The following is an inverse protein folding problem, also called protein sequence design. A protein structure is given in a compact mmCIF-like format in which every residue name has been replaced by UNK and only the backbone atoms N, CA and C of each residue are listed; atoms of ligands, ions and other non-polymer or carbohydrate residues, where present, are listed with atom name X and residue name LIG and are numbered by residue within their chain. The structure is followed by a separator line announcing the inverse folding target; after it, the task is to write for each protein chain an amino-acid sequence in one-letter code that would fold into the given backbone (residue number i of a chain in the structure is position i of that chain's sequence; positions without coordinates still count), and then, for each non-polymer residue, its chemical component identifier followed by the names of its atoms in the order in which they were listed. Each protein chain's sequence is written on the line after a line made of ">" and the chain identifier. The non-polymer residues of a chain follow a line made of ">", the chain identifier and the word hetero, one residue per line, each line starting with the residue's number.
data_IF_532146156622
#
_entry.id   IF_532146156622
#
_cell.length_a   1.000
_cell.length_b   1.000
_cell.length_c   1.000
_cell.angle_alpha   90.00
_cell.angle_beta   90.00
_cell.angle_gamma   90.00
#
_symmetry.space_group_name_H-M   'P 1'
#
loop_
_entity.id
_entity.type
_entity.pdbx_description
1 polymer ?
#
# COMPACT_ATOMS: atom_id res chain seq x y z
N UNK A 1 10.16 -5.12 -27.86
CA UNK A 1 10.82 -4.04 -27.37
C UNK A 1 9.92 -3.08 -26.67
N UNK A 2 8.81 -2.35 -27.67
CA UNK A 2 8.21 -1.25 -27.24
C UNK A 2 6.95 -1.61 -26.22
N UNK A 3 6.57 -3.08 -25.75
CA UNK A 3 5.50 -3.38 -25.36
C UNK A 3 5.96 -3.03 -23.16
N UNK A 4 7.08 -3.75 -23.00
CA UNK A 4 7.58 -3.46 -21.83
C UNK A 4 8.01 -1.80 -21.45
N UNK A 5 8.36 -1.10 -22.36
CA UNK A 5 8.90 0.26 -22.17
C UNK A 5 7.20 0.91 -21.55
N UNK A 6 6.41 0.72 -21.78
CA UNK A 6 4.91 1.56 -21.90
C UNK A 6 4.60 1.26 -20.46
N UNK A 7 4.26 -0.39 -20.46
CA UNK A 7 3.98 -0.39 -19.02
C UNK A 7 5.17 -0.15 -18.13
N UNK A 8 6.54 0.16 -17.76
CA UNK A 8 6.87 1.10 -16.87
C UNK A 8 6.99 2.46 -16.71
N UNK A 9 6.37 3.11 -17.82
CA UNK A 9 6.51 4.53 -18.16
C UNK A 9 5.04 4.55 -17.49
N UNK A 10 3.58 3.63 -17.90
CA UNK A 10 2.39 3.65 -17.40
C UNK A 10 2.64 3.48 -15.31
N UNK A 11 2.98 2.51 -15.34
CA UNK A 11 3.47 2.76 -13.78
C UNK A 11 4.50 3.46 -13.04
N UNK A 12 4.99 4.34 -13.25
CA UNK A 12 5.77 5.33 -12.61
C UNK A 12 4.48 6.56 -13.08
N UNK A 13 4.04 7.02 -13.53
CA UNK A 13 3.04 7.72 -13.80
C UNK A 13 1.88 8.07 -12.65
N UNK A 14 1.05 6.28 -12.62
CA UNK A 14 0.36 6.38 -11.45
C UNK A 14 0.85 6.44 -10.21
N UNK A 15 2.35 5.90 -9.74
CA UNK A 15 2.60 6.35 -8.90
C UNK A 15 3.10 8.06 -8.55
N UNK A 16 3.31 8.13 -9.43
CA UNK A 16 3.79 9.65 -8.89
C UNK A 16 2.01 10.66 -8.99
N UNK A 17 1.51 10.42 -9.80
CA UNK A 17 -0.38 10.93 -9.44
C UNK A 17 -0.51 10.50 -8.29
N UNK A 18 -0.31 9.21 -7.62
CA UNK A 18 -0.96 8.67 -6.46
C UNK A 18 -0.03 9.78 -4.88
N UNK A 19 1.44 9.72 -5.08
CA UNK A 19 1.91 10.16 -4.18
C UNK A 19 1.97 11.78 -4.22
N UNK A 20 0.91 12.43 -5.26
CA UNK A 20 1.12 13.96 -5.69
C UNK A 20 -0.23 13.99 -4.82
N UNK A 21 -1.42 13.20 -5.02
CA UNK A 21 -2.54 13.33 -3.97
C UNK A 21 -2.63 13.06 -2.94
N UNK A 22 -1.97 12.18 -1.90
CA UNK A 22 -1.56 11.82 -0.72
C UNK A 22 -1.32 13.03 -0.26
N UNK A 23 -0.04 13.54 -1.04
CA UNK A 23 0.37 15.05 0.10
C UNK A 23 -0.10 16.04 -0.55
N UNK A 24 -1.33 16.14 -1.14
CA UNK A 24 -2.21 17.49 -1.57
C UNK A 24 -3.23 17.05 -0.21
N UNK A 25 -3.77 15.89 -0.32
CA UNK A 25 -4.60 15.71 1.19
C UNK A 25 -3.96 15.66 2.06
N UNK A 26 -2.76 15.31 2.15
CA UNK A 26 -2.26 15.52 4.08
C UNK A 26 -1.90 16.64 4.58
N UNK A 27 -1.40 17.63 3.31
CA UNK A 27 -1.15 19.12 3.58
C UNK A 27 -2.56 19.70 3.90
N UNK A 28 -4.02 19.97 2.89
CA UNK A 28 -4.86 20.37 3.25
C UNK A 28 -5.56 19.59 4.90
N UNK A 29 -5.34 18.82 4.85
CA UNK A 29 -5.50 17.39 6.31
C UNK A 29 -4.34 19.00 7.48
N UNK A 30 -3.69 18.78 7.40
CA UNK A 30 -2.51 19.58 8.57
C UNK A 30 -3.14 20.93 8.24
N UNK A 31 -3.15 21.64 7.45
CA UNK A 31 -3.40 23.02 7.38
C UNK A 31 -4.88 23.24 8.01
N UNK A 32 -6.06 23.02 7.39
CA UNK A 32 -7.21 22.04 7.94
C UNK A 32 -7.79 21.86 9.63
N UNK A 33 -6.96 20.91 9.85
CA UNK A 33 -6.58 20.98 11.46
C UNK A 33 -6.55 21.71 12.30
N UNK A 34 -4.88 22.62 12.04
CA UNK A 34 -4.51 23.57 12.64
C UNK A 34 -5.18 24.74 12.57
N UNK A 35 -6.29 25.15 11.77
CA UNK A 35 -7.19 26.02 11.65
C UNK A 35 -8.36 25.57 12.70
N UNK A 36 -8.94 24.55 12.85
CA UNK A 36 -10.69 24.10 13.52
C UNK A 36 -9.99 24.30 14.76
N UNK A 37 -8.46 23.61 15.19
CA UNK A 37 -8.43 24.17 16.36
C UNK A 37 -8.39 24.89 17.20
N UNK A 38 -8.09 26.64 16.44
CA UNK A 38 -8.09 27.38 16.64
C UNK A 38 -9.60 28.24 17.13
N UNK A 39 -10.23 27.41 16.11
CA UNK A 39 -12.05 27.71 16.24
C UNK A 39 -12.77 27.40 17.13
N UNK A 40 -12.23 25.98 17.85
CA UNK A 40 -13.11 25.06 18.52
C UNK A 40 -11.86 24.33 19.67
N UNK A 41 -11.93 25.18 20.75
CA UNK A 41 -10.87 24.53 22.11
C UNK A 41 -11.88 23.78 23.08
N UNK A 42 -12.38 22.78 22.58
CA UNK A 42 -12.88 21.45 23.73
C UNK A 42 -12.00 20.98 24.11
N UNK A 43 -11.77 21.56 25.96
CA UNK A 43 -11.23 20.83 26.98
C UNK A 43 -10.98 19.36 27.05
N UNK A 44 -10.03 18.55 26.70
CA UNK A 44 -10.15 16.76 27.18
C UNK A 44 -10.68 16.52 25.35
N UNK A 45 -10.60 16.90 24.58
CA UNK A 45 -11.09 16.31 23.39
C UNK A 45 -9.87 16.70 22.38
N UNK A 46 -8.97 15.41 22.00
CA UNK A 46 -7.82 15.90 20.93
C UNK A 46 -8.02 15.66 19.47
N UNK A 47 -8.97 17.14 19.02
CA UNK A 47 -9.22 16.86 17.45
C UNK A 47 -8.72 16.37 16.92
N UNK A 48 -6.71 17.06 17.08
CA UNK A 48 -6.06 16.60 16.01
C UNK A 48 -5.69 15.03 16.14
N UNK A 49 -6.09 14.56 17.07
CA UNK A 49 -5.99 12.92 16.49
C UNK A 49 -7.40 12.67 15.71
N UNK A 50 -8.73 13.15 15.92
CA UNK A 50 -9.80 12.26 14.79
C UNK A 50 -9.40 12.98 14.09
N UNK A 51 -8.94 14.07 13.35
CA UNK A 51 -8.72 14.53 12.11
C UNK A 51 -7.69 14.24 11.67
N UNK A 52 -6.63 13.40 12.09
CA UNK A 52 -5.66 12.40 11.64
C UNK A 52 -6.41 11.68 11.39
N UNK A 53 -6.69 11.10 12.00
CA UNK A 53 -8.02 9.02 11.86
C UNK A 53 -8.33 9.54 10.54
N UNK A 54 -9.40 10.98 10.43
CA UNK A 54 -10.22 10.77 9.14
C UNK A 54 -9.33 11.25 7.98
N UNK A 55 -8.69 11.66 7.85
CA UNK A 55 -7.24 12.03 7.27
C UNK A 55 -6.61 10.46 6.34
N UNK A 56 -6.08 10.30 7.12
CA UNK A 56 -5.51 8.71 6.98
C UNK A 56 -6.17 7.52 6.49
N UNK A 57 -7.55 7.28 7.14
CA UNK A 57 -8.64 6.06 7.02
C UNK A 57 -8.50 6.19 5.23
N UNK A 58 -9.18 7.15 4.47
CA UNK A 58 -9.70 7.50 2.94
C UNK A 58 -8.24 6.91 2.68
N UNK A 59 -7.22 7.31 2.99
CA UNK A 59 -5.82 7.38 2.17
C UNK A 59 -5.56 6.01 1.95
N UNK A 60 -5.00 5.43 3.29
CA UNK A 60 -5.53 3.71 3.11
C UNK A 60 -5.89 2.87 2.72
N UNK A 61 -7.79 3.22 2.32
CA UNK A 61 -8.76 2.58 1.87
C UNK A 61 -8.77 2.75 0.65
N UNK A 62 -8.45 3.75 -0.11
CA UNK A 62 -8.13 4.33 -1.33
C UNK A 62 -6.61 3.55 -1.93
N UNK A 63 -6.04 3.31 -1.24
CA UNK A 63 -4.62 2.38 -1.37
C UNK A 63 -4.55 1.17 -1.36
N UNK A 64 -5.77 0.36 -0.76
CA UNK A 64 -5.69 -1.03 -0.65
C UNK A 64 -6.55 -1.25 -1.79
N UNK A 65 -7.37 -0.60 -2.26
CA UNK A 65 -8.41 -0.72 -2.89
C UNK A 65 -7.57 -0.34 -4.38
N UNK A 66 -6.70 0.29 -4.51
CA UNK A 66 -5.87 0.54 -6.10
C UNK A 66 -4.57 -0.50 -6.01
N UNK A 67 -4.26 -1.01 -4.91
CA UNK A 67 -3.58 -2.10 -4.54
C UNK A 67 -3.56 -3.59 -5.03
N UNK A 68 -5.41 -3.65 -4.86
CA UNK A 68 -5.56 -5.19 -5.69
C UNK A 68 -5.24 -5.78 -6.68
N UNK A 69 -4.93 -5.03 -7.42
CA UNK A 69 -4.73 -4.95 -9.19
C UNK A 69 -2.79 -5.15 -9.56
N UNK A 70 -2.33 -6.65 -9.25
CA UNK A 70 -0.77 -7.22 -9.74
C UNK A 70 0.11 -6.57 -9.73
N UNK A 71 -0.05 -5.97 -8.69
CA UNK A 71 1.97 -5.57 -7.82
C UNK A 71 2.23 -6.55 -6.68
N UNK A 72 3.86 -7.07 -7.20
CA UNK A 72 4.94 -7.73 -6.13
C UNK A 72 3.98 -7.41 -4.56
N UNK A 73 3.74 -8.39 -3.38
CA UNK A 73 3.44 -8.09 -2.75
C UNK A 73 4.41 -7.28 -1.28
N UNK A 74 5.69 -7.80 -2.00
CA UNK A 74 7.03 -7.25 -1.34
C UNK A 74 7.26 -5.27 -1.67
N UNK A 75 6.76 -5.15 -3.29
CA UNK A 75 6.20 -3.71 -3.59
C UNK A 75 5.65 -3.00 -2.96
N UNK A 76 4.51 -3.41 -3.23
CA UNK A 76 3.03 -2.84 -2.41
C UNK A 76 3.44 -2.70 -1.01
N UNK A 77 3.95 -3.54 -0.44
CA UNK A 77 3.96 -2.95 0.84
C UNK A 77 5.07 -1.97 1.14
N UNK A 78 6.05 -1.97 0.59
CA UNK A 78 7.08 -0.96 0.55
C UNK A 78 6.60 0.63 0.05
N UNK A 79 6.01 0.98 -0.87
CA UNK A 79 5.09 1.49 -1.59
C UNK A 79 4.14 2.18 -0.63
N UNK A 80 3.23 1.24 -0.09
CA UNK A 80 2.16 1.40 1.06
C UNK A 80 3.39 2.72 2.31
N UNK A 81 4.70 2.19 2.72
CA UNK A 81 4.81 2.40 3.77
C UNK A 81 5.31 3.72 3.90
N UNK A 82 6.02 4.11 2.44
CA UNK A 82 6.39 5.21 1.77
C UNK A 82 5.51 6.39 1.56
N UNK A 83 4.12 5.96 1.66
CA UNK A 83 3.30 6.67 1.30
C UNK A 83 2.45 7.30 2.43
N UNK A 84 2.36 6.37 3.66
CA UNK A 84 1.71 6.94 4.98
C UNK A 84 2.71 7.37 5.40
N UNK A 85 4.60 7.09 5.28
CA UNK A 85 5.60 7.92 6.30
C UNK A 85 5.44 9.26 5.15
N UNK A 86 5.51 9.80 4.23
CA UNK A 86 5.34 10.80 3.59
C UNK A 86 3.78 11.83 4.20
N UNK A 87 2.94 10.83 3.94
CA UNK A 87 1.92 11.99 4.52
C UNK A 87 1.86 12.25 6.21
N UNK A 88 2.42 11.42 7.01
CA UNK A 88 2.65 11.96 8.58
C UNK A 88 3.75 12.92 8.04
N UNK A 89 4.94 13.01 6.94
CA UNK A 89 6.25 13.90 7.38
C UNK A 89 5.43 15.07 6.79
N UNK A 90 4.37 14.98 5.69
CA UNK A 90 3.33 16.59 5.19
C UNK A 90 2.66 17.06 6.34
N UNK A 91 1.90 16.23 6.82
CA UNK A 91 0.81 16.63 7.42
C UNK A 91 1.89 17.30 8.75
N UNK A 92 2.44 16.82 9.51
CA UNK A 92 3.49 17.45 10.20
C UNK A 92 4.05 18.27 10.31
N UNK A 93 4.54 18.61 8.99
CA UNK A 93 5.26 19.65 8.59
C UNK A 93 4.51 20.90 8.36
N UNK A 94 2.90 20.64 7.92
CA UNK A 94 2.08 21.31 7.63
C UNK A 94 1.27 22.05 8.69
N UNK A 95 1.04 21.60 9.41
CA UNK A 95 0.60 21.68 10.99
C UNK A 95 1.76 22.42 11.79
N UNK A 96 2.87 21.96 11.81
CA UNK A 96 3.91 23.21 12.16
C UNK A 96 3.88 24.36 11.89
N UNK A 97 4.06 24.50 9.83
CA UNK A 97 3.98 25.51 9.60
C UNK A 97 2.80 26.63 9.97
N UNK A 98 1.49 26.22 10.41
CA UNK A 98 0.40 26.62 10.18
C UNK A 98 0.32 27.48 12.18
N UNK A 99 0.74 26.76 12.83
CA UNK A 99 0.50 26.72 14.34
C UNK A 99 1.93 27.44 15.10
N UNK A 100 3.04 27.30 14.26
CA UNK A 100 4.06 27.59 15.01
C UNK A 100 4.86 26.83 16.17
N UNK A 101 3.83 26.00 16.75
CA UNK A 101 4.81 25.44 18.11
C UNK A 101 4.13 23.88 17.95
N UNK A 102 4.85 22.94 18.03
CA UNK A 102 5.49 21.42 18.46
C UNK A 102 4.97 21.34 19.68
N UNK A 103 3.66 20.38 20.23
CA UNK A 103 3.49 20.24 21.31
C UNK A 103 4.05 18.11 21.46
N UNK A 104 4.82 18.25 22.44
CA UNK A 104 5.83 16.76 22.12
C UNK A 104 4.80 15.52 22.43
N UNK A 105 3.86 15.76 23.00
CA UNK A 105 2.05 14.85 23.13
C UNK A 105 1.68 14.76 22.26
N UNK A 106 1.32 15.55 21.17
CA UNK A 106 0.91 15.68 19.72
C UNK A 106 1.56 14.80 18.80
N UNK A 107 2.72 14.70 18.83
CA UNK A 107 3.66 14.20 17.83
C UNK A 107 3.87 12.34 18.43
N UNK A 108 4.27 11.99 20.08
CA UNK A 108 4.10 11.07 20.30
C UNK A 108 2.52 10.44 19.90
N UNK A 109 1.25 10.94 19.90
CA UNK A 109 -0.11 10.46 19.55
C UNK A 109 0.06 10.02 17.97
N UNK A 110 0.64 10.88 17.02
CA UNK A 110 0.73 10.95 16.00
C UNK A 110 1.86 9.76 15.40
N UNK A 111 2.76 9.48 16.12
CA UNK A 111 3.46 8.45 15.81
C UNK A 111 3.14 7.27 16.48
N UNK A 112 1.87 6.67 17.97
CA UNK A 112 1.03 5.74 18.22
C UNK A 112 0.47 5.54 17.07
N UNK A 113 -0.41 6.47 16.47
CA UNK A 113 -2.01 5.87 15.44
C UNK A 113 -1.07 5.52 14.22
N UNK A 114 0.07 6.16 13.83
CA UNK A 114 0.81 5.51 12.58
C UNK A 114 1.15 4.28 12.77
N UNK A 115 2.00 3.59 13.86
CA UNK A 115 1.99 2.77 13.72
C UNK A 115 0.76 1.77 13.32
N UNK A 116 -0.21 1.98 14.44
CA UNK A 116 -1.01 1.24 14.55
C UNK A 116 -1.90 1.31 12.84
N UNK A 117 -2.07 2.18 12.40
CA UNK A 117 -2.56 2.54 11.12
C UNK A 117 -1.87 1.89 10.19
N UNK A 118 -0.77 1.27 10.04
CA UNK A 118 0.49 1.03 9.11
C UNK A 118 0.17 -0.47 9.84
N UNK A 119 0.31 -0.92 11.14
CA UNK A 119 -0.17 -2.64 11.09
C UNK A 119 -1.56 -2.64 10.88
N UNK A 120 -2.48 -2.31 10.77
CA UNK A 120 -4.06 -2.83 10.37
C UNK A 120 -3.56 -2.72 8.95
N UNK A 121 -3.42 -1.52 8.54
CA UNK A 121 -3.44 -1.66 6.82
C UNK A 121 -2.33 -2.85 6.12
N UNK A 122 -1.32 -3.16 6.69
CA UNK A 122 -0.24 -4.38 6.30
C UNK A 122 -1.33 -5.99 6.58
N UNK A 123 -1.74 -5.96 7.61
CA UNK A 123 -2.72 -6.97 8.06
C UNK A 123 -4.19 -7.73 7.40
N UNK A 124 -4.57 -6.26 7.11
CA UNK A 124 -5.88 -6.37 6.11
C UNK A 124 -5.34 -6.67 4.52
N UNK A 125 -4.16 -5.79 4.56
CA UNK A 125 -3.49 -6.56 3.00
C UNK A 125 -2.93 -7.83 2.81
N UNK A 126 -2.49 -8.28 3.97
CA UNK A 126 -1.74 -9.66 3.85
C UNK A 126 -3.30 -10.73 3.96
N UNK A 127 -4.21 -10.44 5.02
CA UNK A 127 -5.67 -11.00 4.29
C UNK A 127 -6.12 -11.25 3.20
N UNK A 128 -6.50 -9.78 2.86
CA UNK A 128 -6.87 -9.49 1.33
C UNK A 128 -5.89 -10.45 0.39
N UNK A 129 -5.12 -10.92 0.43
CA UNK A 129 -4.15 -11.26 -0.08
C UNK A 129 -4.34 -12.64 -0.34
N UNK A 130 -4.06 -13.59 1.20
CA UNK A 130 -4.75 -14.93 1.51
C UNK A 130 -5.55 -15.24 1.13
N UNK A 131 -7.28 -14.75 1.15
CA UNK A 131 -8.31 -14.58 0.42
C UNK A 131 -8.47 -14.60 -0.90
N UNK A 132 -7.99 -13.87 -1.51
CA UNK A 132 -7.44 -13.91 -3.15
C UNK A 132 -6.91 -15.14 -3.83
N UNK A 133 -5.48 -15.26 -3.49
CA UNK A 133 -5.14 -16.17 -3.46
C UNK A 133 -5.72 -17.29 -4.10
N UNK A 134 -6.34 -17.48 -5.32
CA UNK A 134 -7.35 -18.98 -5.74
C UNK A 134 -6.45 -20.44 -4.85
N UNK A 135 -7.06 -20.87 -4.19
CA UNK A 135 -6.35 -22.39 -3.66
C UNK A 135 -5.41 -23.39 -4.45
N UNK A 136 -5.63 -23.17 -5.67
CA UNK A 136 -5.16 -24.48 -6.71
C UNK A 136 -4.37 -24.09 -7.66
N UNK A 137 -3.45 -24.61 -7.56
CA UNK A 137 -2.37 -23.98 -8.49
C UNK A 137 -0.35 -24.07 -7.87
N UNK A 138 0.18 -24.57 -9.23
CA UNK A 138 1.89 -24.37 -8.54
C UNK A 138 2.20 -23.05 -8.75
N UNK A 139 3.10 -23.00 -6.63
CA UNK A 139 2.83 -21.22 -6.63
C UNK A 139 4.86 -20.73 -6.13
N UNK A 140 5.33 -19.88 -7.22
CA UNK A 140 6.59 -19.55 -6.75
C UNK A 140 7.17 -19.57 -5.40
N UNK A 141 7.88 -21.11 -5.02
CA UNK A 141 8.46 -20.61 -3.63
C UNK A 141 9.06 -19.10 -2.75
N UNK A 142 9.70 -18.77 -3.42
CA UNK A 142 9.88 -17.30 -3.05
C UNK A 142 9.04 -15.89 -3.31
N UNK A 143 8.44 -15.93 -3.96
CA UNK A 143 7.46 -14.91 -3.94
C UNK A 143 5.74 -15.28 -4.32
N UNK A 144 5.74 -16.05 -3.94
CA UNK A 144 4.02 -16.44 -4.07
C UNK A 144 3.36 -16.51 -5.73
N UNK A 145 4.52 -15.90 -6.85
CA UNK A 145 3.60 -16.02 -7.97
C UNK A 145 2.96 -17.30 -8.83
N UNK A 146 1.37 -17.43 -9.03
CA UNK A 146 1.22 -18.46 -9.86
C UNK A 146 1.81 -18.68 -10.95
N UNK A 147 2.49 -19.89 -11.03
CA UNK A 147 3.57 -20.19 -12.50
C UNK A 147 2.32 -20.82 -13.38
N UNK A 148 1.46 -21.25 -13.20
CA UNK A 148 0.84 -22.04 -14.62
C UNK A 148 0.28 -20.77 -15.60
N UNK A 149 0.78 -21.70 -16.49
CA UNK A 149 0.00 -21.21 -18.06
C UNK A 149 1.38 -20.09 -18.75
N UNK A 150 2.70 -20.53 -17.61
CA UNK A 150 4.02 -20.06 -18.16
C UNK A 150 4.78 -20.34 -19.35
N UNK A 151 5.35 -19.87 -20.42
CA UNK A 151 6.14 -20.16 -21.48
C UNK A 151 7.38 -20.60 -21.31
N UNK A 152 7.94 -19.97 -19.55
CA UNK A 152 9.40 -20.29 -19.27
C UNK A 152 9.31 -20.64 -18.32
N UNK A 153 10.53 -21.24 -17.83
CA UNK A 153 10.94 -22.01 -16.36
C UNK A 153 11.03 -20.81 -15.28
N UNK A 154 10.66 -19.91 -15.43
CA UNK A 154 11.68 -18.10 -14.42
C UNK A 154 10.14 -17.78 -13.94
N UNK A 155 10.01 -17.44 -12.99
CA UNK A 155 9.37 -16.69 -12.48
C UNK A 155 9.26 -15.74 -12.95
N UNK A 156 8.52 -14.58 -13.54
CA UNK A 156 8.30 -13.31 -14.39
C UNK A 156 8.53 -11.98 -13.23
N UNK A 157 7.91 -12.30 -11.91
CA UNK A 157 8.08 -11.82 -10.80
C UNK A 157 9.43 -11.46 -10.06
N UNK A 158 9.98 -12.93 -9.52
CA UNK A 158 11.18 -12.37 -8.76
C UNK A 158 12.54 -12.35 -9.19
N UNK A 159 12.36 -13.63 -10.77
CA UNK A 159 13.79 -13.84 -11.43
C UNK A 159 14.07 -15.30 -11.25
N UNK A 160 13.21 -16.08 -10.46
CA UNK A 160 13.81 -17.11 -9.51
C UNK A 160 13.51 -18.67 -10.59
N UNK A 161 14.57 -19.01 -11.26
CA UNK A 161 14.48 -19.99 -11.73
C UNK A 161 13.72 -21.38 -10.92
N UNK A 162 12.66 -21.85 -11.48
CA UNK A 162 12.23 -23.03 -10.71
C UNK A 162 11.90 -24.32 -11.92
N UNK A 163 11.69 -25.65 -10.91
CA UNK A 163 11.53 -26.95 -12.03
C UNK A 163 10.32 -27.13 -11.45
N UNK A 164 9.32 -28.09 -12.41
CA UNK A 164 8.19 -28.87 -11.78
C UNK A 164 8.30 -29.98 -10.68
N UNK A 165 9.06 -30.45 -10.71
CA UNK A 165 9.65 -31.71 -9.51
C UNK A 165 9.79 -30.59 -7.89
N UNK A 166 10.73 -29.72 -7.95
CA UNK A 166 10.19 -28.66 -6.77
C UNK A 166 9.00 -28.00 -6.29
N UNK A 167 8.20 -28.09 -7.38
CA UNK A 167 6.33 -27.90 -6.78
C UNK A 167 6.20 -28.81 -7.03
N UNK A 168 6.46 -30.20 -6.79
CA UNK A 168 5.42 -30.96 -7.22
C UNK A 168 4.29 -31.56 -8.11
N UNK A 169 4.35 -30.92 -9.04
CA UNK A 169 3.43 -30.90 -10.45
C UNK A 169 4.11 -31.33 -11.40
N UNK A 170 3.47 -31.74 -12.15
CA UNK A 170 3.80 -32.17 -13.61
C UNK A 170 3.81 -31.62 -14.42
N UNK A 171 4.93 -31.47 -15.59
CA UNK A 171 5.00 -30.47 -16.27
C UNK A 171 3.81 -30.38 -17.71
N UNK A 172 2.30 -31.05 -17.63
CA UNK A 172 1.12 -30.91 -17.73
C UNK A 172 0.44 -30.05 -16.87
N UNK A 173 0.32 -30.33 -15.78
CA UNK A 173 -0.33 -29.43 -14.85
C UNK A 173 0.23 -28.04 -14.97
N UNK A 174 1.99 -27.18 -15.28
CA UNK A 174 2.09 -26.37 -15.01
C UNK A 174 1.93 -25.62 -16.74
N UNK A 175 1.16 -26.25 -17.36
CA UNK A 175 1.03 -25.75 -19.28
C UNK A 175 -0.01 -25.78 -18.93
N UNK A 176 -1.39 -26.77 -18.61
CA UNK A 176 -2.52 -26.46 -18.84
C UNK A 176 -3.12 -24.86 -18.27
N UNK A 177 -3.70 -24.34 -19.09
CA UNK A 177 -4.37 -23.18 -19.05
C UNK A 177 -5.32 -23.23 -17.89
N UNK A 178 -5.18 -21.82 -17.26
CA UNK A 178 -6.42 -21.77 -15.90
C UNK A 178 -7.52 -22.09 -16.52
N UNK A 179 -7.85 -23.24 -15.53
CA UNK A 179 -9.43 -24.23 -16.22
C UNK A 179 -10.28 -22.80 -15.57
N UNK A 180 -11.25 -22.49 -17.00
CA UNK A 180 -12.03 -21.21 -17.40
C UNK A 180 -13.14 -22.04 -15.69
N UNK A 181 -13.16 -20.87 -14.52
CA UNK A 181 -13.70 -21.35 -13.29
C UNK A 181 -15.38 -21.49 -13.69
N UNK A 182 -16.53 -22.54 -13.43
CA UNK A 182 -17.46 -22.73 -13.66
C UNK A 182 -18.22 -21.24 -13.56
#
# INVERSE_FOLDING_TARGET
>A
MTRTVRMVQFARWQCARRLLVVAVLSAAGGAGSAWVRNAVSFPGLHWDAVLAVFVYLPAVCLWIVLSRRQVLLRRALWGMHIEIFLAVVVFTVSWFLAYGRFWDEVLGVMIVFWIIAASIATVLLLLLQHWQRPHTGPYCLQCGYCLIGLPSRRCPECGTEFTPEELGVTEQELLAPANPRP
#
